data_IF_362421352648
#
_entry.id   IF_362421352648
#
_cell.length_a   1.000
_cell.length_b   1.000
_cell.length_c   1.000
_cell.angle_alpha   90.00
_cell.angle_beta   90.00
_cell.angle_gamma   90.00
#
_symmetry.space_group_name_H-M   'P 1'
#
loop_
_entity.id
_entity.type
_entity.pdbx_description
1 polymer ?
#
# COMPACT_ATOMS: atom_id res chain seq x y z
N UNK A 1 -4.81 4.12 17.79
CA UNK A 1 -3.81 3.29 17.33
C UNK A 1 -3.92 2.12 16.67
N UNK A 2 -3.55 1.76 15.39
CA UNK A 2 -3.64 0.18 15.32
C UNK A 2 -2.75 -0.64 15.32
N UNK A 3 -2.20 -1.21 15.86
CA UNK A 3 -1.21 -2.12 15.84
C UNK A 3 -0.84 -3.01 14.34
N UNK A 4 0.58 -2.73 13.77
CA UNK A 4 0.97 -3.84 12.49
C UNK A 4 0.00 -5.24 12.84
N UNK A 5 0.25 -6.01 14.04
CA UNK A 5 -0.05 -7.02 14.21
C UNK A 5 -1.70 -7.27 14.26
N UNK A 6 -2.56 -6.78 13.97
CA UNK A 6 -3.73 -6.37 14.39
C UNK A 6 -4.19 -7.36 13.15
N UNK A 7 -5.08 -8.16 13.97
CA UNK A 7 -5.92 -9.52 12.73
C UNK A 7 -6.84 -9.09 11.89
N UNK A 8 -7.20 -7.72 12.10
CA UNK A 8 -8.34 -7.15 10.73
C UNK A 8 -7.23 -6.63 9.29
N UNK A 9 -6.01 -6.71 10.07
CA UNK A 9 -5.26 -5.91 8.68
C UNK A 9 -4.79 -7.06 8.11
N UNK A 10 -4.84 -7.10 6.15
CA UNK A 10 -4.73 -8.11 5.56
C UNK A 10 -3.32 -8.01 5.00
N UNK A 11 -2.14 -8.56 4.71
CA UNK A 11 -0.74 -8.17 4.30
C UNK A 11 -0.46 -9.04 2.95
N UNK A 12 -0.52 -8.82 1.90
CA UNK A 12 0.10 -9.35 0.62
C UNK A 12 1.57 -9.11 -0.14
N UNK A 13 1.93 -10.20 -0.55
CA UNK A 13 3.49 -9.78 -0.81
C UNK A 13 4.55 -10.09 0.50
N UNK A 14 5.44 -10.07 0.14
CA UNK A 14 6.51 -10.55 1.23
C UNK A 14 6.56 -8.98 2.40
N UNK A 15 6.84 -9.59 3.66
CA UNK A 15 6.45 -8.90 4.90
C UNK A 15 7.51 -9.26 5.78
N UNK A 16 7.94 -8.84 6.54
CA UNK A 16 8.79 -9.31 7.56
C UNK A 16 8.30 -9.17 8.69
N UNK A 17 7.59 -10.11 9.37
CA UNK A 17 6.86 -9.61 10.50
C UNK A 17 7.56 -10.34 11.85
N UNK A 18 8.99 -10.62 11.67
CA UNK A 18 9.08 -10.80 13.38
C UNK A 18 9.34 -9.78 14.16
N UNK A 19 9.10 -8.17 14.19
CA UNK A 19 9.22 -7.34 15.35
C UNK A 19 7.37 -7.61 14.91
N UNK A 20 6.35 -7.60 16.11
CA UNK A 20 5.37 -7.82 15.80
C UNK A 20 4.70 -6.01 15.96
N UNK A 21 5.82 -5.07 16.49
CA UNK A 21 5.28 -3.70 16.52
C UNK A 21 5.75 -3.02 14.84
N UNK A 22 6.77 -3.45 14.32
CA UNK A 22 6.74 -3.06 13.00
C UNK A 22 6.79 -4.01 12.14
N UNK A 23 6.29 -3.99 11.32
CA UNK A 23 6.71 -4.81 10.08
C UNK A 23 7.76 -3.96 8.92
N UNK A 24 8.12 -4.85 8.10
CA UNK A 24 8.99 -4.51 7.29
C UNK A 24 8.76 -5.26 5.90
N UNK A 25 8.74 -4.28 4.90
CA UNK A 25 8.88 -4.24 3.39
C UNK A 25 9.70 -3.69 2.53
N UNK A 26 10.35 -4.51 1.33
CA UNK A 26 11.27 -3.79 0.22
C UNK A 26 11.05 -4.12 -0.89
N UNK A 27 9.92 -5.04 -1.52
CA UNK A 27 9.48 -5.42 -2.77
C UNK A 27 8.24 -4.21 -3.45
N UNK A 28 8.90 -4.04 -4.85
CA UNK A 28 7.11 -3.52 -4.83
C UNK A 28 6.05 -4.49 -5.37
N UNK A 29 4.84 -3.79 -5.66
CA UNK A 29 3.49 -4.55 -5.37
C UNK A 29 3.08 -5.09 -3.80
N UNK A 30 4.24 -4.83 -2.79
CA UNK A 30 3.39 -5.46 -1.62
C UNK A 30 2.33 -4.24 -1.08
N UNK A 31 1.21 -4.96 -0.55
CA UNK A 31 0.26 -4.35 -0.22
C UNK A 31 -0.27 -4.53 1.10
N UNK A 32 -1.08 -3.64 1.58
CA UNK A 32 -2.18 -3.89 3.02
C UNK A 32 -3.44 -3.71 2.55
N UNK A 33 -4.67 -4.16 2.96
CA UNK A 33 -5.65 -3.74 2.72
C UNK A 33 -6.46 -4.16 4.70
N UNK A 34 -7.55 -3.01 4.72
CA UNK A 34 -8.41 -2.83 5.84
C UNK A 34 -9.55 -2.21 5.58
N UNK A 35 -10.30 -2.82 6.33
CA UNK A 35 -12.06 -2.15 6.42
C UNK A 35 -11.62 -1.11 7.79
N UNK A 36 -11.98 0.13 8.22
CA UNK A 36 -12.12 0.73 8.90
C UNK A 36 -13.40 1.54 9.02
N UNK A 37 -13.90 2.06 10.11
CA UNK A 37 -14.27 3.52 10.58
C UNK A 37 -14.07 4.75 11.14
N UNK A 38 -14.63 5.99 10.36
CA UNK A 38 -14.06 7.12 10.83
C UNK A 38 -14.41 7.81 9.85
N UNK A 39 -13.58 8.98 9.84
CA UNK A 39 -13.33 9.95 8.67
C UNK A 39 -11.94 10.15 8.15
N UNK A 40 -11.18 9.53 8.83
CA UNK A 40 -9.39 9.52 8.34
C UNK A 40 -8.94 8.74 8.98
N UNK A 41 -7.66 8.34 8.19
CA UNK A 41 -6.54 7.41 7.95
C UNK A 41 -5.20 7.70 8.12
N UNK A 42 -3.94 7.64 8.61
CA UNK A 42 -2.92 7.73 8.81
C UNK A 42 -1.89 6.39 8.64
N UNK A 43 -1.10 6.71 7.96
CA UNK A 43 -0.01 5.21 8.25
C UNK A 43 1.50 5.77 8.92
N UNK A 44 1.29 5.47 10.13
CA UNK A 44 2.87 5.06 10.91
C UNK A 44 3.72 4.17 10.50
N UNK A 45 4.33 5.36 9.20
CA UNK A 45 5.92 4.55 8.52
C UNK A 45 7.22 5.10 8.58
N UNK A 46 8.39 4.84 8.36
CA UNK A 46 9.63 5.44 7.46
C UNK A 46 9.38 4.78 6.31
N UNK A 47 9.75 5.64 5.63
CA UNK A 47 9.86 5.01 3.76
C UNK A 47 10.64 6.27 3.06
N UNK A 48 11.62 7.33 3.11
CA UNK A 48 11.87 8.44 2.56
C UNK A 48 12.15 7.93 1.45
N UNK A 49 12.27 6.98 0.95
CA UNK A 49 13.03 7.12 -1.04
C UNK A 49 11.70 6.67 -2.18
N UNK A 50 10.74 6.03 -0.92
CA UNK A 50 9.35 4.65 -1.90
C UNK A 50 8.22 5.93 -2.12
N UNK A 51 7.77 5.36 -3.59
CA UNK A 51 5.94 5.71 -3.44
C UNK A 51 5.04 4.62 -3.08
N UNK A 52 4.23 5.36 -2.80
CA UNK A 52 3.26 4.50 -2.80
C UNK A 52 1.89 5.03 -2.66
N UNK A 53 0.36 3.88 -3.38
CA UNK A 53 -0.27 4.10 -3.67
C UNK A 53 -1.38 4.07 -2.34
N UNK A 54 -3.04 4.81 -2.35
CA UNK A 54 -4.29 4.62 -1.99
C UNK A 54 -5.04 4.45 -2.41
N UNK A 55 -6.19 3.97 -2.29
CA UNK A 55 -7.17 3.71 -2.74
C UNK A 55 -8.33 3.39 -1.69
N UNK A 56 -9.62 4.46 -1.15
CA UNK A 56 -10.34 4.15 -0.35
C UNK A 56 -11.85 4.13 -1.61
N UNK A 57 -12.26 2.85 -0.31
CA UNK A 57 -13.25 2.45 -1.39
C UNK A 57 -13.35 2.18 -2.78
N UNK A 58 -12.41 1.97 -3.46
CA UNK A 58 -11.80 1.10 -4.72
C UNK A 58 -12.03 2.51 -5.29
N UNK A 59 -12.33 3.90 -5.04
CA UNK A 59 -12.00 4.97 -6.11
C UNK A 59 -10.69 5.10 -6.40
N UNK A 60 -10.51 6.10 -6.90
CA UNK A 60 -9.07 6.24 -7.86
C UNK A 60 -7.91 6.39 -7.23
N UNK A 61 -6.54 5.88 -7.57
CA UNK A 61 -5.09 5.54 -7.04
C UNK A 61 -4.55 7.27 -6.57
N UNK A 62 -4.42 7.47 -5.53
CA UNK A 62 -3.32 8.55 -5.36
C UNK A 62 -2.23 8.32 -5.23
N UNK A 63 -1.22 9.22 -5.62
CA UNK A 63 0.25 8.83 -4.85
C UNK A 63 0.63 9.55 -3.86
N UNK A 64 1.32 8.98 -3.11
CA UNK A 64 1.64 9.29 -1.47
C UNK A 64 3.16 9.07 -1.83
N UNK A 65 4.28 9.96 -1.38
CA UNK A 65 5.24 9.83 -0.81
C UNK A 65 5.45 10.14 0.64
N UNK A 66 5.86 9.06 1.05
CA UNK A 66 5.92 9.24 2.90
C UNK A 66 7.10 10.06 3.17
N UNK A 67 6.83 10.97 3.84
CA UNK A 67 7.52 11.89 4.80
C UNK A 67 7.70 11.73 6.31
N UNK A 68 8.67 11.83 7.12
CA UNK A 68 9.10 11.74 8.39
C UNK A 68 8.22 10.12 8.76
N UNK A 69 7.58 10.24 10.00
CA UNK A 69 7.21 8.86 10.41
C UNK A 69 5.56 8.82 10.45
N UNK A 70 4.73 9.51 9.79
CA UNK A 70 3.40 9.63 9.89
C UNK A 70 3.17 10.20 8.32
N UNK A 71 2.10 9.79 7.91
CA UNK A 71 1.33 9.97 6.54
C UNK A 71 0.18 9.76 6.21
N UNK A 72 -0.53 10.68 6.22
CA UNK A 72 -1.94 10.87 6.05
C UNK A 72 -2.30 10.03 4.80
N UNK A 73 -3.22 9.22 4.52
CA UNK A 73 -3.66 8.23 3.62
C UNK A 73 -5.00 8.55 3.31
N UNK A 74 -5.78 9.49 3.96
CA UNK A 74 -7.30 9.56 3.83
C UNK A 74 -8.04 11.06 4.97
N UNK A 75 -8.13 11.76 4.61
CA UNK A 75 -9.24 12.65 5.48
C UNK A 75 -10.44 13.26 4.91
N UNK A 76 -11.13 13.74 5.74
CA UNK A 76 -12.35 14.33 5.31
C UNK A 76 -13.12 13.32 4.51
N UNK A 77 -13.47 12.08 4.94
CA UNK A 77 -14.05 10.98 4.12
C UNK A 77 -15.61 11.26 5.29
N UNK A 78 -16.48 10.93 4.27
CA UNK A 78 -17.65 10.50 5.21
C UNK A 78 -17.90 9.85 6.60
N UNK A 79 -18.27 9.98 7.35
CA UNK A 79 -18.79 9.04 8.53
C UNK A 79 -18.91 7.72 7.94
N UNK A 80 -18.60 6.91 8.51
CA UNK A 80 -18.84 5.39 8.53
C UNK A 80 -17.66 4.43 8.14
N UNK A 81 -18.24 3.04 7.33
CA UNK A 81 -17.05 2.14 7.06
C UNK A 81 -16.30 2.44 5.69
N UNK A 82 -15.27 2.00 5.81
CA UNK A 82 -14.08 2.27 4.68
C UNK A 82 -13.14 1.01 4.14
N UNK A 83 -13.18 0.68 3.11
CA UNK A 83 -11.94 -0.02 2.69
C UNK A 83 -10.56 0.55 1.99
N UNK A 84 -9.43 0.38 2.76
CA UNK A 84 -8.18 0.78 2.39
C UNK A 84 -7.78 -0.13 1.57
N UNK A 85 -7.28 -0.01 0.46
CA UNK A 85 -5.72 -0.36 -0.28
C UNK A 85 -4.83 0.23 -0.17
N UNK A 86 -3.47 -0.08 0.27
CA UNK A 86 -2.54 0.87 0.43
C UNK A 86 -1.05 0.27 0.07
N UNK A 87 -0.57 0.28 -1.37
CA UNK A 87 0.66 -0.38 -1.92
C UNK A 87 1.70 0.50 -2.05
N UNK A 88 2.73 -0.37 -2.14
CA UNK A 88 3.96 0.04 -2.43
C UNK A 88 4.15 -0.12 -4.44
N UNK A 89 4.49 0.90 -4.40
CA UNK A 89 4.71 1.60 -5.71
C UNK A 89 6.40 0.92 -6.54
N UNK A 90 7.37 1.25 -5.20
CA UNK A 90 8.54 1.21 -6.02
C UNK A 90 9.68 -0.26 -6.00
N UNK A 91 10.73 -0.48 -6.51
CA UNK A 91 11.15 -1.31 -6.67
C UNK A 91 12.21 -1.88 -5.01
N UNK A 92 12.27 -2.54 -4.47
CA UNK A 92 13.27 -2.77 -3.60
C UNK A 92 14.95 -2.42 -3.07
N UNK A 93 15.43 -1.87 -4.12
CA UNK A 93 16.56 -1.54 -4.03
C UNK A 93 16.79 0.11 -3.32
N UNK A 94 15.50 0.60 -3.62
CA UNK A 94 14.83 1.98 -2.85
C UNK A 94 14.77 1.78 -1.25
N UNK A 95 15.15 1.28 -0.78
CA UNK A 95 15.20 0.98 0.43
C UNK A 95 14.15 0.12 0.95
N UNK A 96 13.76 0.10 2.56
CA UNK A 96 12.88 -0.72 3.32
C UNK A 96 12.03 0.40 4.11
N UNK A 97 10.68 -0.43 3.75
CA UNK A 97 9.74 0.66 4.69
C UNK A 97 9.57 -0.13 6.07
N UNK A 98 9.72 0.69 6.64
CA UNK A 98 9.20 0.23 8.28
C UNK A 98 7.83 0.49 8.69
N UNK A 99 6.71 -0.13 8.86
CA UNK A 99 5.42 0.07 8.71
C UNK A 99 5.14 -0.43 10.59
N UNK A 100 4.23 0.47 10.83
CA UNK A 100 4.26 0.78 12.12
C UNK A 100 2.47 0.55 12.70
N UNK A 101 1.86 0.58 11.82
CA UNK A 101 0.37 0.64 11.92
C UNK A 101 -0.31 1.56 11.51
N UNK A 102 -1.46 1.98 11.54
CA UNK A 102 -2.39 2.56 11.57
C UNK A 102 -2.91 3.29 12.66
N UNK A 103 -3.15 4.88 12.41
CA UNK A 103 -3.84 5.86 13.24
C UNK A 103 -5.05 6.17 12.94
N UNK A 104 -6.66 6.14 13.22
CA UNK A 104 -7.76 6.19 13.31
C UNK A 104 -8.44 7.39 14.01
N UNK A 105 -9.22 8.02 13.55
CA UNK A 105 -10.06 8.86 14.49
C UNK A 105 -10.28 8.49 15.75
N UNK A 106 -10.46 9.19 17.08
CA UNK A 106 -11.26 8.80 18.51
C UNK A 106 -12.32 7.84 18.00
N UNK A 107 -12.02 6.61 18.75
CA UNK A 107 -13.62 6.11 18.73
C UNK A 107 -14.03 5.37 17.36
N UNK A 108 -12.76 5.50 16.59
CA UNK A 108 -12.82 4.95 14.99
C UNK A 108 -12.02 3.29 15.38
N UNK A 109 -12.42 2.24 14.66
CA UNK A 109 -11.70 1.20 14.76
C UNK A 109 -11.51 0.62 13.35
N UNK A 110 -10.54 -0.84 13.51
CA UNK A 110 -10.99 -1.42 12.58
C UNK A 110 -12.20 -2.31 12.43
N UNK A 111 -12.79 -2.67 10.98
CA UNK A 111 -13.60 -4.44 11.10
C UNK A 111 -13.15 -5.03 10.34
N UNK A 112 -14.30 -6.26 10.67
CA UNK A 112 -13.40 -7.76 9.52
C UNK A 112 -12.89 -7.39 8.34
N UNK A 113 -12.12 -8.21 8.04
CA UNK A 113 -11.56 -7.95 6.49
C UNK A 113 -12.64 -8.84 5.64
N UNK A 114 -12.06 -8.11 4.56
CA UNK A 114 -12.94 -8.83 3.80
C UNK A 114 -12.46 -10.57 3.47
N UNK A 115 -13.39 -11.25 3.14
CA UNK A 115 -12.98 -12.71 2.71
C UNK A 115 -11.50 -12.80 1.28
N UNK A 116 -10.45 -13.63 1.37
CA UNK A 116 -9.93 -13.97 0.68
C UNK A 116 -10.17 -14.50 -0.51
N UNK A 117 -9.31 -14.06 -1.46
CA UNK A 117 -9.67 -14.17 -2.90
C UNK A 117 -9.24 -16.08 -3.11
N UNK A 118 -9.54 -16.86 -3.68
CA UNK A 118 -9.08 -18.20 -3.85
C UNK A 118 -8.10 -18.40 -5.06
N UNK A 119 -8.30 -17.11 -6.20
CA UNK A 119 -7.25 -17.24 -6.87
C UNK A 119 -6.07 -16.14 -6.33
N UNK A 120 -4.71 -16.92 -6.98
CA UNK A 120 -3.71 -16.14 -6.32
C UNK A 120 -2.69 -16.32 -7.96
N UNK A 121 -2.08 -15.48 -7.88
CA UNK A 121 -0.84 -14.89 -9.00
C UNK A 121 0.28 -14.74 -8.67
N UNK A 122 1.26 -14.98 -9.03
CA UNK A 122 2.51 -14.60 -8.61
C UNK A 122 3.19 -14.29 -10.15
N UNK A 123 3.55 -13.28 -9.85
CA UNK A 123 4.13 -12.67 -11.36
C UNK A 123 5.73 -12.53 -11.09
N UNK A 124 6.97 -13.46 -11.73
CA UNK A 124 8.16 -13.47 -11.67
C UNK A 124 8.79 -12.59 -13.59
N UNK A 125 9.69 -11.65 -13.43
CA UNK A 125 10.33 -10.87 -14.26
C UNK A 125 10.95 -9.91 -14.13
N UNK A 126 11.43 -8.76 -14.81
CA UNK A 126 12.70 -8.12 -14.86
C UNK A 126 12.02 -6.32 -14.47
N UNK A 127 12.24 -5.51 -14.56
CA UNK A 127 12.37 -4.10 -14.81
C UNK A 127 10.95 -3.87 -15.40
N UNK A 128 10.58 -4.66 -16.32
CA UNK A 128 9.12 -4.42 -17.04
C UNK A 128 7.80 -4.74 -16.06
N UNK A 129 8.33 -6.04 -15.46
CA UNK A 129 7.27 -6.47 -13.95
C UNK A 129 7.47 -5.61 -13.06
N UNK A 130 8.43 -4.96 -12.42
CA UNK A 130 8.40 -4.07 -11.76
C UNK A 130 7.78 -2.86 -11.59
N UNK A 131 7.44 -2.57 -13.16
CA UNK A 131 6.71 -1.44 -13.28
C UNK A 131 7.70 0.28 -14.02
N UNK A 132 8.64 -0.47 -14.07
CA UNK A 132 10.26 0.68 -14.44
C UNK A 132 9.42 1.37 -15.21
N UNK A 133 9.35 3.04 -15.19
CA UNK A 133 9.40 4.00 -16.10
C UNK A 133 7.84 4.25 -16.88
N UNK A 134 6.83 3.50 -16.36
CA UNK A 134 5.27 3.07 -16.75
C UNK A 134 4.51 4.45 -15.83
N UNK A 135 5.00 5.05 -15.23
CA UNK A 135 4.34 6.00 -14.67
C UNK A 135 4.50 7.58 -14.33
N UNK A 136 4.93 8.20 -16.19
CA UNK A 136 5.92 9.17 -16.42
C UNK A 136 6.22 9.72 -17.81
N UNK A 137 6.81 10.67 -17.86
CA UNK A 137 7.28 10.65 -19.32
C UNK A 137 8.70 10.70 -19.07
N UNK A 138 9.07 10.07 -20.08
CA UNK A 138 10.48 9.50 -20.39
C UNK A 138 11.38 10.86 -20.55
N UNK A 139 11.13 11.70 -20.79
CA UNK A 139 12.41 12.74 -21.02
C UNK A 139 12.23 14.02 -20.06
N UNK A 140 13.53 14.14 -18.61
CA UNK A 140 13.81 14.84 -17.67
C UNK A 140 13.44 14.06 -16.59
N UNK A 141 12.50 13.55 -16.54
CA UNK A 141 12.23 12.88 -14.90
C UNK A 141 13.45 12.09 -14.06
N UNK A 142 13.47 11.95 -13.09
CA UNK A 142 14.16 11.30 -12.08
C UNK A 142 13.10 9.60 -12.08
N UNK A 143 13.95 8.44 -12.40
CA UNK A 143 13.61 7.21 -13.00
C UNK A 143 12.92 6.69 -11.87
N UNK A 144 13.23 6.98 -10.53
CA UNK A 144 12.24 6.43 -9.24
C UNK A 144 10.63 7.45 -9.04
N UNK A 145 10.63 8.37 -9.62
CA UNK A 145 9.39 9.37 -9.60
C UNK A 145 8.72 8.67 -10.84
N UNK A 146 8.55 7.66 -12.09
CA UNK A 146 8.07 7.46 -12.94
C UNK A 146 7.77 6.20 -13.19
N UNK A 147 8.69 5.23 -11.85
CA UNK A 147 8.38 3.89 -11.71
C UNK A 147 7.17 3.41 -10.34
N UNK A 148 5.94 2.48 -11.14
CA UNK A 148 4.89 2.18 -10.10
C UNK A 148 4.55 0.66 -10.85
N UNK A 149 4.75 -0.07 -9.74
CA UNK A 149 4.97 -1.66 -9.98
C UNK A 149 2.58 -1.48 -10.12
N UNK A 150 2.33 -0.79 -9.38
CA UNK A 150 0.80 -1.38 -9.35
C UNK A 150 0.16 -1.01 -10.78
N UNK A 151 0.62 -0.11 -11.70
CA UNK A 151 0.55 0.45 -12.77
C UNK A 151 1.15 -0.93 -13.94
N UNK A 152 1.83 -1.73 -13.26
CA UNK A 152 2.64 -2.94 -14.78
C UNK A 152 1.49 -3.70 -15.00
N UNK A 153 1.54 -4.63 -15.54
CA UNK A 153 0.66 -5.73 -16.33
C UNK A 153 0.48 -6.82 -15.39
N UNK A 154 1.26 -6.95 -14.12
CA UNK A 154 0.94 -7.62 -12.78
C UNK A 154 -0.34 -7.67 -12.58
N UNK A 155 -0.40 -6.51 -11.81
CA UNK A 155 -1.24 -6.11 -10.84
C UNK A 155 -2.76 -5.92 -11.71
N UNK A 156 -2.88 -5.57 -13.06
CA UNK A 156 -3.80 -5.16 -13.92
C UNK A 156 -4.32 -6.76 -13.98
N UNK A 157 -3.78 -7.07 -14.71
CA UNK A 157 -4.28 -8.49 -14.63
C UNK A 157 -4.82 -9.65 -13.76
N UNK A 158 -4.41 -9.36 -12.56
CA UNK A 158 -5.04 -9.92 -11.09
C UNK A 158 -5.99 -9.40 -10.92
N UNK A 159 -6.43 -8.26 -10.95
CA UNK A 159 -7.45 -7.29 -10.99
C UNK A 159 -8.41 -7.82 -12.10
N UNK A 160 -8.18 -8.10 -13.59
CA UNK A 160 -9.15 -8.25 -14.62
C UNK A 160 -9.54 -9.83 -13.93
N UNK A 161 -9.16 -10.65 -13.79
CA UNK A 161 -9.07 -12.07 -13.43
C UNK A 161 -9.52 -12.39 -11.62
N UNK A 162 -10.17 -11.56 -11.27
CA UNK A 162 -10.35 -11.66 -9.51
C UNK A 162 -9.77 -12.26 -8.99
N UNK A 163 -8.52 -11.71 -9.18
CA UNK A 163 -7.19 -12.66 -8.13
C UNK A 163 -6.23 -12.06 -7.31
#
# INVERSE_FOLDING_TARGET
MVAPNDAHLQYFGRWDKSNAQEYQCAQGAVYIKANFTGTSIKAKLRDPNDKWRVSIDGGAFQKIKPRGNETVLAENLKPGTHKLLFVRSTEGYMGTTQFRGFELDDGARLEAPDPLKTRRLEFVGDSITAGAKNDGELKGENYNDIEDNDQAYGPKVSRMLDA
#
